data_IF_387181099260
#
_entry.id   IF_387181099260
#
_cell.length_a   1.000
_cell.length_b   1.000
_cell.length_c   1.000
_cell.angle_alpha   90.00
_cell.angle_beta   90.00
_cell.angle_gamma   90.00
#
_symmetry.space_group_name_H-M   'P 1'
#
loop_
_entity.id
_entity.type
_entity.pdbx_description
1 polymer ?
#
# COMPACT_ATOMS: atom_id res chain seq x y z
N UNK A 1 40.98 51.17 19.40
CA UNK A 1 40.78 50.37 20.18
C UNK A 1 39.26 50.46 20.41
N UNK A 2 38.42 49.42 20.29
CA UNK A 2 38.57 47.93 19.65
C UNK A 2 37.33 47.75 19.55
N UNK A 3 37.40 47.12 18.03
CA UNK A 3 36.20 46.33 17.39
C UNK A 3 36.36 45.20 18.31
N UNK A 4 34.66 44.67 18.98
CA UNK A 4 34.46 43.14 19.59
C UNK A 4 33.24 42.86 18.37
N UNK A 5 34.28 41.42 17.94
CA UNK A 5 33.12 40.45 16.48
C UNK A 5 32.58 39.43 17.88
N UNK A 6 31.22 39.21 17.66
CA UNK A 6 30.58 37.55 17.86
C UNK A 6 29.40 38.22 17.55
N UNK A 7 28.72 36.56 17.36
CA UNK A 7 28.99 35.33 16.80
C UNK A 7 27.51 34.84 16.39
N UNK A 8 27.89 34.15 14.80
CA UNK A 8 26.94 33.46 14.12
C UNK A 8 26.20 31.95 14.94
N UNK A 9 25.13 31.81 15.71
CA UNK A 9 24.86 30.58 15.71
C UNK A 9 24.13 29.84 15.06
N UNK A 10 25.33 28.92 14.55
CA UNK A 10 25.00 27.76 13.53
C UNK A 10 24.12 26.67 14.08
N UNK A 11 23.20 26.48 14.20
CA UNK A 11 22.22 25.59 14.63
C UNK A 11 22.12 24.00 13.54
N UNK A 12 23.49 23.40 14.50
CA UNK A 12 22.81 21.83 14.31
C UNK A 12 22.26 20.90 13.97
N UNK A 13 21.69 20.30 13.06
CA UNK A 13 20.29 19.26 13.31
C UNK A 13 21.25 18.22 14.42
N UNK A 14 20.29 17.59 14.87
CA UNK A 14 20.59 16.71 16.30
C UNK A 14 20.99 15.34 14.98
N UNK A 15 22.08 14.62 15.26
CA UNK A 15 22.26 13.67 14.71
C UNK A 15 21.82 12.06 15.11
N UNK A 16 20.80 11.49 14.53
CA UNK A 16 20.59 10.30 14.70
C UNK A 16 21.29 9.07 15.03
N UNK A 17 20.88 8.20 16.24
CA UNK A 17 21.87 7.08 16.75
C UNK A 17 22.22 6.22 15.81
N UNK A 18 23.34 5.16 15.83
CA UNK A 18 23.59 4.22 14.75
C UNK A 18 22.41 3.27 15.34
N UNK A 19 22.06 2.68 14.26
CA UNK A 19 20.49 1.42 13.79
C UNK A 19 21.96 -0.15 14.50
N UNK A 20 21.67 -0.63 15.08
CA UNK A 20 22.16 -2.44 15.88
C UNK A 20 21.94 -2.60 14.61
N UNK A 21 23.34 -3.06 13.67
CA UNK A 21 23.50 -3.78 12.83
C UNK A 21 23.78 -5.20 12.90
N UNK A 22 22.98 -6.14 13.63
CA UNK A 22 22.92 -7.56 13.49
C UNK A 22 20.84 -8.10 13.98
N UNK A 23 20.46 -7.79 12.64
CA UNK A 23 19.66 -8.88 12.60
C UNK A 23 19.72 -10.03 11.45
N UNK A 24 20.25 -10.51 11.75
CA UNK A 24 19.86 -12.09 10.37
C UNK A 24 19.15 -12.49 10.86
N UNK A 25 18.19 -12.52 9.61
CA UNK A 25 17.05 -13.70 9.35
C UNK A 25 17.27 -15.35 9.45
N UNK A 26 17.07 -15.74 9.90
CA UNK A 26 17.55 -17.06 9.68
C UNK A 26 17.25 -17.87 8.50
N UNK A 27 18.62 -18.03 8.02
CA UNK A 27 18.66 -19.05 6.39
C UNK A 27 18.03 -20.43 6.47
N UNK A 28 16.73 -20.52 6.70
CA UNK A 28 15.74 -21.71 6.50
C UNK A 28 14.24 -21.60 6.40
N UNK A 29 13.61 -20.66 5.52
CA UNK A 29 12.38 -21.03 5.32
C UNK A 29 12.67 -21.72 3.97
N UNK A 30 12.56 -22.94 4.29
CA UNK A 30 12.11 -24.07 3.74
C UNK A 30 10.90 -23.55 2.82
N UNK A 31 11.08 -23.74 1.46
CA UNK A 31 9.19 -23.35 1.21
C UNK A 31 8.64 -23.98 1.20
N UNK A 32 8.01 -23.86 2.42
CA UNK A 32 6.15 -25.12 2.56
C UNK A 32 5.90 -24.70 1.57
N UNK A 33 5.50 -26.10 0.63
CA UNK A 33 4.60 -26.30 -0.05
C UNK A 33 3.04 -25.58 0.70
N UNK A 34 2.87 -25.05 0.66
CA UNK A 34 1.64 -24.37 1.29
C UNK A 34 0.37 -24.83 0.34
N UNK A 35 -0.03 -25.81 0.39
CA UNK A 35 -1.56 -26.63 -0.46
C UNK A 35 -1.74 -25.78 -1.72
N UNK A 36 -2.04 -26.35 -3.39
CA UNK A 36 -2.18 -25.15 -4.10
C UNK A 36 -3.39 -24.92 -3.67
N UNK A 37 -4.20 -23.62 -3.12
CA UNK A 37 -5.17 -23.20 -3.27
C UNK A 37 -5.93 -23.41 -4.24
N UNK A 38 -7.15 -23.65 -4.43
CA UNK A 38 -7.97 -24.39 -6.28
C UNK A 38 -8.06 -22.68 -6.54
N UNK A 39 -7.85 -21.86 -6.19
CA UNK A 39 -7.88 -20.64 -6.53
C UNK A 39 -7.13 -20.16 -6.90
N UNK A 40 -5.85 -19.72 -7.57
CA UNK A 40 -4.46 -19.69 -8.04
C UNK A 40 -5.06 -18.45 -9.53
N UNK A 41 -5.71 -17.52 -9.19
CA UNK A 41 -6.10 -16.51 -10.50
C UNK A 41 -6.83 -15.64 -10.10
N UNK A 42 -7.31 -15.50 -8.65
CA UNK A 42 -8.37 -14.07 -8.60
C UNK A 42 -8.02 -13.93 -6.72
N UNK A 43 -6.55 -14.18 -6.04
CA UNK A 43 -6.49 -13.97 -4.66
C UNK A 43 -7.00 -12.90 -4.39
N UNK A 44 -8.28 -12.73 -3.81
CA UNK A 44 -9.05 -11.42 -3.53
C UNK A 44 -8.32 -11.23 -2.27
N UNK A 45 -7.88 -10.19 -2.60
CA UNK A 45 -7.04 -9.59 -0.50
C UNK A 45 -7.44 -9.95 0.56
N UNK A 46 -7.11 -10.67 1.31
CA UNK A 46 -7.87 -10.68 2.96
C UNK A 46 -6.82 -9.73 3.61
N UNK A 47 -7.75 -8.60 4.33
CA UNK A 47 -8.74 -8.39 4.26
C UNK A 47 -9.23 -7.41 3.24
N UNK A 48 -10.48 -7.54 2.54
CA UNK A 48 -10.83 -6.90 1.36
C UNK A 48 -10.81 -5.29 2.09
N UNK A 49 -10.09 -4.68 1.10
CA UNK A 49 -10.37 -3.09 0.89
C UNK A 49 -11.60 -2.85 0.83
N UNK A 50 -12.46 -2.66 1.81
CA UNK A 50 -13.89 -2.28 1.45
C UNK A 50 -14.13 -0.92 2.29
N UNK A 51 -15.09 0.01 2.17
CA UNK A 51 -15.22 1.18 2.70
C UNK A 51 -15.09 1.39 3.82
N UNK A 52 -15.47 0.41 5.01
CA UNK A 52 -15.43 0.26 6.17
C UNK A 52 -14.44 -0.29 6.83
N UNK A 53 -13.81 -0.94 6.29
CA UNK A 53 -12.32 -1.67 5.94
C UNK A 53 -11.22 -1.11 6.05
N UNK A 54 -11.27 0.01 4.74
CA UNK A 54 -9.91 0.86 4.50
C UNK A 54 -9.09 1.78 5.30
N UNK A 55 -8.35 1.78 5.48
CA UNK A 55 -7.46 2.75 6.72
C UNK A 55 -7.54 4.09 6.32
N UNK A 56 -7.89 5.09 7.12
CA UNK A 56 -7.62 6.56 6.72
C UNK A 56 -6.65 6.86 5.42
N UNK A 57 -5.30 6.41 5.97
CA UNK A 57 -4.31 7.39 4.90
C UNK A 57 -5.05 6.40 3.49
N UNK A 58 -5.03 5.86 3.32
CA UNK A 58 -5.40 4.09 2.05
C UNK A 58 -6.49 5.02 1.35
N UNK A 59 -7.80 5.71 2.23
CA UNK A 59 -8.94 6.64 1.34
C UNK A 59 -8.20 8.01 0.93
N UNK A 60 -7.76 8.67 1.56
CA UNK A 60 -6.76 9.68 1.39
C UNK A 60 -6.31 9.65 -0.14
N UNK A 61 -5.27 8.70 0.10
CA UNK A 61 -4.36 8.62 -1.31
C UNK A 61 -5.23 7.85 -2.51
N UNK A 62 -6.40 7.59 -2.29
CA UNK A 62 -7.06 6.97 -3.15
C UNK A 62 -7.62 8.29 -3.83
N UNK A 63 -8.41 8.93 -3.26
CA UNK A 63 -9.04 10.30 -3.59
C UNK A 63 -8.15 11.23 -3.99
N UNK A 64 -6.74 11.58 -3.87
CA UNK A 64 -5.83 12.65 -4.30
C UNK A 64 -5.02 12.24 -5.54
N UNK A 65 -5.66 10.45 -6.09
CA UNK A 65 -4.73 9.62 -6.94
C UNK A 65 -5.53 10.28 -8.41
N UNK A 66 -5.15 10.09 -9.68
CA UNK A 66 -5.95 10.43 -11.06
C UNK A 66 -7.39 9.53 -11.25
N UNK A 67 -8.64 10.12 -12.12
CA UNK A 67 -9.40 8.99 -12.40
C UNK A 67 -8.93 8.46 -13.28
N UNK A 68 -9.53 6.96 -13.31
CA UNK A 68 -9.32 5.78 -14.69
C UNK A 68 -10.95 5.56 -14.95
N UNK A 69 -11.12 5.28 -16.20
CA UNK A 69 -12.38 4.99 -16.45
C UNK A 69 -11.96 3.42 -16.73
N UNK A 70 -13.28 2.80 -16.81
CA UNK A 70 -13.57 1.10 -17.75
C UNK A 70 -14.94 0.70 -17.55
N UNK A 71 -15.06 -0.61 -18.16
CA UNK A 71 -16.10 -1.22 -18.49
C UNK A 71 -16.05 -2.53 -17.34
N UNK A 72 -17.35 -2.04 -16.48
CA UNK A 72 -17.82 -3.17 -15.58
C UNK A 72 -18.00 -4.65 -16.31
N UNK A 73 -17.38 -5.81 -15.81
CA UNK A 73 -16.55 -6.84 -16.26
C UNK A 73 -17.50 -8.26 -16.16
N UNK A 74 -18.24 -7.73 -14.92
CA UNK A 74 -19.02 -8.81 -13.81
C UNK A 74 -19.37 -8.22 -12.44
N UNK A 75 -20.41 -8.09 -12.45
CA UNK A 75 -20.65 -7.49 -11.01
C UNK A 75 -21.75 -8.90 -10.59
N UNK A 76 -22.18 -8.94 -9.23
CA UNK A 76 -22.99 -10.01 -8.74
C UNK A 76 -23.90 -9.60 -7.59
N UNK A 77 -25.15 -8.98 -7.27
CA UNK A 77 -25.30 -7.84 -6.38
C UNK A 77 -24.84 -9.16 -4.86
N UNK A 78 -26.07 -10.14 -5.45
CA UNK A 78 -25.58 -10.99 -4.51
C UNK A 78 -24.28 -11.37 -3.23
N UNK A 79 -23.45 -11.60 -4.30
CA UNK A 79 -21.74 -11.66 -4.07
C UNK A 79 -21.39 -10.62 -3.28
N UNK A 80 -22.13 -9.27 -3.68
CA UNK A 80 -21.29 -8.26 -2.99
C UNK A 80 -20.38 -7.75 -3.88
N UNK A 81 -19.70 -8.08 -4.94
CA UNK A 81 -18.33 -7.65 -5.35
C UNK A 81 -18.44 -7.95 -7.29
N UNK A 82 -17.35 -7.43 -7.66
CA UNK A 82 -17.49 -7.79 -9.14
C UNK A 82 -15.81 -7.45 -10.06
N UNK A 83 -15.34 -7.46 -10.83
CA UNK A 83 -14.30 -6.59 -11.30
C UNK A 83 -14.72 -5.44 -12.70
N UNK A 84 -13.83 -4.75 -12.69
CA UNK A 84 -13.81 -3.81 -14.08
C UNK A 84 -12.61 -3.66 -14.34
N UNK A 85 -12.60 -3.57 -15.90
CA UNK A 85 -11.28 -4.14 -17.18
C UNK A 85 -11.39 -2.43 -17.44
N UNK A 86 -9.98 -1.84 -17.05
CA UNK A 86 -9.65 -0.62 -16.85
C UNK A 86 -9.71 -0.55 -18.55
N UNK A 87 -9.99 0.76 -19.14
CA UNK A 87 -10.02 1.31 -20.55
C UNK A 87 -8.39 1.30 -21.39
N UNK A 88 -7.58 1.79 -20.48
CA UNK A 88 -6.10 1.70 -20.53
C UNK A 88 -5.43 0.39 -20.83
N UNK A 89 -6.30 -1.17 -20.63
CA UNK A 89 -6.00 -2.00 -20.29
C UNK A 89 -5.20 -2.68 -19.39
N UNK A 90 -4.17 -3.90 -19.42
CA UNK A 90 -4.13 -4.01 -17.81
C UNK A 90 -4.88 -5.30 -17.26
N UNK A 91 -4.85 -5.27 -15.89
CA UNK A 91 -5.35 -6.50 -15.19
C UNK A 91 -7.07 -5.84 -14.83
N UNK A 92 -7.54 -6.94 -14.04
CA UNK A 92 -8.79 -6.42 -14.01
C UNK A 92 -8.48 -5.49 -12.49
N UNK A 93 -9.96 -4.56 -12.31
CA UNK A 93 -9.90 -4.54 -11.08
C UNK A 93 -11.03 -4.58 -10.26
N UNK A 94 -10.66 -5.05 -9.26
CA UNK A 94 -11.75 -5.68 -8.06
C UNK A 94 -12.44 -4.47 -7.29
N UNK A 95 -13.98 -4.69 -7.38
CA UNK A 95 -14.86 -3.78 -6.73
C UNK A 95 -15.48 -4.51 -6.17
N UNK A 96 -16.00 -3.72 -4.33
CA UNK A 96 -16.92 -4.37 -3.83
C UNK A 96 -17.85 -3.66 -3.75
N UNK A 97 -18.94 -3.96 -3.25
CA UNK A 97 -20.40 -2.75 -3.56
C UNK A 97 -21.02 -2.09 -2.37
N UNK A 98 -19.95 -1.69 -1.71
CA UNK A 98 -19.40 -1.03 -0.62
C UNK A 98 -18.62 0.34 -1.30
N UNK A 99 -17.92 0.17 -1.95
CA UNK A 99 -16.97 1.23 -3.16
C UNK A 99 -18.02 2.40 -3.42
#
# INVERSE_FOLDING_TARGET
>A
MSSEPTSSSSQQPPASPPSPSSLHPPESRRPRERSPSPLRGYLIPSPLPTRRTRTFSATVRASEGPIYKGVCKCFCRSKGHGFITPADGGPDIFVHISE
#
